data_IF_545082841837
#
_entry.id   IF_545082841837
#
_cell.length_a   1.000
_cell.length_b   1.000
_cell.length_c   1.000
_cell.angle_alpha   90.00
_cell.angle_beta   90.00
_cell.angle_gamma   90.00
#
_symmetry.space_group_name_H-M   'P 1'
#
loop_
_entity.id
_entity.type
_entity.pdbx_description
1 polymer ?
#
# COMPACT_ATOMS: atom_id res chain seq x y z
N UNK A 1 -25.40 45.22 49.12
CA UNK A 1 -26.41 43.84 48.40
C UNK A 1 -25.68 43.64 47.53
N UNK A 2 -24.85 43.02 47.25
CA UNK A 2 -24.48 41.34 47.18
C UNK A 2 -25.16 41.14 45.66
N UNK A 3 -24.22 40.46 45.00
CA UNK A 3 -24.45 39.83 44.23
C UNK A 3 -23.84 39.00 43.58
N UNK A 4 -22.49 38.10 44.07
CA UNK A 4 -21.36 37.69 43.01
C UNK A 4 -22.09 36.37 42.79
N UNK A 5 -22.30 36.29 41.12
CA UNK A 5 -22.75 34.70 40.49
C UNK A 5 -21.30 34.59 39.81
N UNK A 6 -20.43 34.09 40.35
CA UNK A 6 -19.18 33.13 40.07
C UNK A 6 -20.15 31.84 39.37
N UNK A 7 -19.68 32.17 37.78
CA UNK A 7 -19.73 30.95 36.97
C UNK A 7 -19.31 30.26 37.12
N UNK A 8 -18.61 29.20 37.96
CA UNK A 8 -17.82 27.81 37.90
C UNK A 8 -17.85 27.36 36.76
N UNK A 9 -16.84 27.20 36.07
CA UNK A 9 -16.82 26.58 34.96
C UNK A 9 -16.03 24.95 35.06
N UNK A 10 -16.67 24.05 34.96
CA UNK A 10 -16.78 22.76 35.63
C UNK A 10 -15.81 22.02 34.02
N UNK A 11 -14.29 22.24 34.54
CA UNK A 11 -13.63 21.23 33.26
C UNK A 11 -14.10 20.07 33.83
N UNK A 12 -14.79 19.51 33.32
CA UNK A 12 -14.82 17.76 33.13
C UNK A 12 -13.89 17.22 31.93
N UNK A 13 -12.10 17.18 32.70
CA UNK A 13 -11.27 16.21 31.94
C UNK A 13 -11.84 15.23 31.76
N UNK A 14 -12.80 14.79 31.14
CA UNK A 14 -12.28 13.53 30.79
C UNK A 14 -11.04 12.42 30.17
N UNK A 15 -10.20 12.23 31.58
CA UNK A 15 -9.15 11.21 31.28
C UNK A 15 -9.53 9.86 30.34
N UNK A 16 -9.60 10.14 29.23
CA UNK A 16 -9.30 9.05 27.98
C UNK A 16 -8.01 8.14 28.73
N UNK A 17 -8.26 7.43 29.47
CA UNK A 17 -7.05 6.08 29.74
C UNK A 17 -6.60 5.64 28.49
N UNK A 18 -5.29 6.26 27.90
CA UNK A 18 -4.73 5.54 27.00
C UNK A 18 -4.27 4.65 27.51
N UNK A 19 -4.64 3.24 27.47
CA UNK A 19 -3.47 2.59 27.69
C UNK A 19 -2.31 1.99 27.18
N UNK A 20 -1.53 2.64 28.11
CA UNK A 20 -0.16 2.66 27.49
C UNK A 20 -0.16 1.02 27.42
N UNK A 21 -0.06 0.51 26.12
CA UNK A 21 0.98 -0.68 26.07
C UNK A 21 2.48 -0.62 26.30
N UNK A 22 2.09 -1.06 27.96
CA UNK A 22 3.86 -1.59 28.53
C UNK A 22 5.02 -1.92 27.75
N UNK A 23 6.19 -1.43 27.78
CA UNK A 23 7.09 -1.89 26.40
C UNK A 23 7.10 -3.53 26.71
N UNK A 24 6.98 -4.62 25.32
CA UNK A 24 7.09 -5.56 25.26
C UNK A 24 8.06 -6.07 26.34
N UNK A 25 7.64 -7.43 27.06
CA UNK A 25 8.81 -7.70 27.91
C UNK A 25 9.94 -8.52 27.11
N UNK A 26 11.08 -8.24 28.11
CA UNK A 26 12.25 -9.07 27.39
C UNK A 26 11.93 -10.73 26.97
N UNK A 27 11.08 -11.23 27.33
CA UNK A 27 11.14 -12.32 26.89
C UNK A 27 9.83 -13.13 25.68
N UNK A 28 9.00 -11.80 25.79
CA UNK A 28 8.13 -11.52 24.45
C UNK A 28 9.47 -11.23 23.22
N UNK A 29 10.03 -9.90 23.63
CA UNK A 29 11.25 -9.95 22.62
C UNK A 29 11.67 -11.26 22.14
N UNK A 30 12.53 -11.49 22.68
CA UNK A 30 13.30 -12.85 22.58
C UNK A 30 12.70 -14.24 21.85
N UNK A 31 10.99 -14.25 22.47
CA UNK A 31 10.56 -14.94 21.11
C UNK A 31 10.06 -14.37 20.27
N UNK A 32 9.45 -13.01 19.81
CA UNK A 32 9.45 -12.65 18.89
C UNK A 32 10.94 -12.52 17.44
N UNK A 33 12.14 -12.41 18.20
CA UNK A 33 13.45 -12.59 17.59
C UNK A 33 13.78 -13.95 17.18
N UNK A 34 13.31 -15.29 17.60
CA UNK A 34 13.42 -16.41 17.56
C UNK A 34 12.44 -16.77 16.42
N UNK A 35 10.90 -16.17 16.55
CA UNK A 35 10.38 -16.76 15.01
C UNK A 35 10.90 -16.18 14.10
N UNK A 36 11.01 -14.87 14.11
CA UNK A 36 11.68 -13.97 12.70
C UNK A 36 12.96 -14.60 12.30
N UNK A 37 13.73 -15.29 12.90
CA UNK A 37 15.11 -15.71 12.70
C UNK A 37 14.58 -17.20 12.14
N UNK A 38 13.93 -18.23 12.48
CA UNK A 38 13.05 -18.84 11.80
C UNK A 38 12.69 -19.03 10.50
N UNK A 39 11.65 -17.87 10.68
CA UNK A 39 11.19 -17.05 9.09
C UNK A 39 12.02 -17.24 8.32
N UNK A 40 12.92 -16.29 8.70
CA UNK A 40 14.14 -16.17 7.66
C UNK A 40 15.06 -17.22 7.41
N UNK A 41 15.62 -18.28 7.78
CA UNK A 41 15.67 -19.50 7.63
C UNK A 41 15.09 -19.96 6.78
N UNK A 42 13.70 -20.08 6.80
CA UNK A 42 12.41 -21.23 6.25
C UNK A 42 12.55 -20.45 4.41
N UNK A 43 12.74 -19.26 5.04
CA UNK A 43 12.16 -18.52 3.45
C UNK A 43 14.17 -18.46 2.80
N UNK A 44 14.77 -18.56 3.22
CA UNK A 44 16.26 -19.10 2.53
C UNK A 44 15.81 -20.09 1.88
N UNK A 45 15.72 -21.28 2.21
CA UNK A 45 15.20 -22.55 1.94
C UNK A 45 14.50 -23.12 1.04
N UNK A 46 13.41 -21.46 0.32
CA UNK A 46 12.36 -21.44 -0.40
C UNK A 46 12.74 -20.73 -1.32
N UNK A 47 13.91 -20.42 -1.86
CA UNK A 47 14.57 -19.38 -3.01
C UNK A 47 14.64 -20.25 -3.98
N UNK A 48 14.09 -20.14 -5.27
CA UNK A 48 14.54 -20.69 -6.11
C UNK A 48 15.42 -20.60 -7.02
N UNK A 49 16.22 -21.75 -6.81
CA UNK A 49 17.56 -22.08 -7.28
C UNK A 49 18.36 -21.21 -8.54
N UNK A 50 17.04 -21.16 -9.34
CA UNK A 50 17.39 -21.15 -10.78
C UNK A 50 17.02 -19.65 -11.39
N UNK A 51 15.88 -19.45 -10.89
CA UNK A 51 15.35 -17.76 -10.89
C UNK A 51 15.83 -16.62 -10.26
N UNK A 52 16.17 -17.35 -8.71
CA UNK A 52 16.61 -16.42 -7.73
C UNK A 52 15.20 -15.80 -7.50
N UNK A 53 14.23 -15.94 -7.39
CA UNK A 53 12.90 -15.43 -7.37
C UNK A 53 12.23 -16.12 -6.23
N UNK A 54 10.99 -15.71 -5.75
CA UNK A 54 10.36 -16.87 -4.46
C UNK A 54 9.01 -17.24 -5.09
N UNK A 55 8.46 -18.33 -4.69
CA UNK A 55 7.10 -18.98 -5.62
C UNK A 55 7.15 -18.62 -7.47
N UNK A 56 8.18 -18.08 -7.75
CA UNK A 56 8.64 -18.12 -9.44
C UNK A 56 8.73 -19.67 -10.27
N UNK A 57 7.87 -19.54 -11.06
CA UNK A 57 7.24 -20.68 -11.56
C UNK A 57 7.35 -20.20 -13.36
N UNK A 58 8.21 -19.69 -14.03
CA UNK A 58 8.15 -18.92 -15.11
C UNK A 58 7.33 -19.52 -16.19
N UNK A 59 6.87 -20.66 -16.44
CA UNK A 59 5.89 -21.55 -17.06
C UNK A 59 3.93 -21.35 -16.81
N UNK A 60 3.93 -21.25 -15.50
CA UNK A 60 2.94 -21.44 -14.40
C UNK A 60 2.52 -19.27 -14.33
N UNK A 61 3.54 -18.95 -13.73
CA UNK A 61 3.07 -17.53 -13.28
C UNK A 61 4.36 -17.31 -12.57
N UNK A 62 4.42 -15.82 -12.86
CA UNK A 62 5.78 -14.98 -12.49
C UNK A 62 4.95 -13.68 -11.58
N UNK A 63 5.43 -13.69 -10.66
CA UNK A 63 4.72 -12.40 -9.55
C UNK A 63 6.27 -11.91 -8.79
N UNK A 64 6.72 -10.73 -9.39
CA UNK A 64 7.75 -10.10 -8.76
C UNK A 64 7.53 -9.98 -7.27
N UNK A 65 6.32 -9.50 -7.14
CA UNK A 65 5.47 -9.05 -5.93
C UNK A 65 5.87 -9.90 -4.71
N UNK A 66 5.98 -11.98 -4.48
CA UNK A 66 6.07 -12.02 -3.81
C UNK A 66 7.52 -12.01 -3.54
N UNK A 67 8.44 -12.09 -4.16
CA UNK A 67 10.25 -11.74 -4.03
C UNK A 67 10.21 -10.40 -3.06
N UNK A 68 9.27 -9.07 -4.01
CA UNK A 68 9.62 -8.07 -2.82
C UNK A 68 9.22 -8.32 -1.55
N UNK A 69 7.98 -9.20 -1.32
CA UNK A 69 7.49 -9.33 0.12
C UNK A 69 8.41 -9.93 0.72
N UNK A 70 9.13 -10.94 0.72
CA UNK A 70 10.27 -11.47 1.53
C UNK A 70 11.57 -10.80 1.25
N UNK A 71 11.92 -9.60 0.38
CA UNK A 71 12.85 -8.64 0.89
C UNK A 71 12.34 -7.45 1.71
N UNK A 72 11.04 -7.25 1.90
CA UNK A 72 10.92 -5.87 2.81
C UNK A 72 10.48 -6.88 4.22
N UNK A 73 10.52 -8.64 4.85
CA UNK A 73 10.42 -8.82 5.65
C UNK A 73 12.00 -8.78 5.97
N UNK A 74 12.90 -9.41 5.38
CA UNK A 74 14.15 -9.36 5.66
C UNK A 74 14.85 -8.06 5.92
N UNK A 75 15.10 -7.06 5.02
CA UNK A 75 14.97 -5.77 5.55
C UNK A 75 14.81 -5.04 6.72
N UNK A 76 13.47 -5.48 7.55
CA UNK A 76 13.28 -5.05 8.65
C UNK A 76 14.14 -5.46 9.82
N UNK A 77 15.29 -7.07 9.38
CA UNK A 77 15.93 -7.12 10.50
C UNK A 77 17.26 -6.19 10.37
N UNK A 78 17.16 -5.94 11.94
CA UNK A 78 18.88 -4.73 12.09
C UNK A 78 20.01 -5.48 11.74
N UNK A 79 20.52 -6.80 11.25
CA UNK A 79 21.47 -7.34 10.91
C UNK A 79 21.31 -7.71 9.29
N UNK A 80 20.14 -7.40 8.86
CA UNK A 80 20.15 -7.28 7.05
C UNK A 80 20.38 -6.38 6.76
N UNK A 81 21.15 -6.14 5.02
CA UNK A 81 21.21 -5.36 4.40
C UNK A 81 20.97 -5.31 3.05
N UNK A 82 21.46 -4.63 2.02
CA UNK A 82 21.13 -5.13 0.57
C UNK A 82 22.71 -5.87 0.43
N UNK A 83 23.40 -6.60 1.14
CA UNK A 83 24.94 -7.10 0.89
C UNK A 83 24.34 -8.86 1.34
N UNK A 84 23.11 -9.15 1.96
CA UNK A 84 22.68 -10.33 2.16
C UNK A 84 22.46 -10.69 1.20
N UNK A 85 22.95 -12.57 1.09
CA UNK A 85 23.01 -12.46 -0.19
C UNK A 85 21.78 -13.18 -1.16
N UNK A 86 20.53 -13.61 -0.07
CA UNK A 86 19.05 -13.66 -0.85
C UNK A 86 18.96 -12.13 -0.95
N UNK A 87 19.21 -10.86 0.04
CA UNK A 87 18.33 -9.44 -0.93
C UNK A 87 18.87 -9.21 -2.01
N UNK A 88 20.49 -9.83 -1.70
CA UNK A 88 21.43 -9.13 -3.70
C UNK A 88 20.92 -10.24 -4.42
N UNK A 89 20.70 -11.20 -4.56
CA UNK A 89 19.89 -12.34 -5.89
C UNK A 89 18.30 -11.76 -5.92
N UNK A 90 17.66 -11.68 -4.88
CA UNK A 90 16.12 -11.47 -5.09
C UNK A 90 16.23 -9.92 -5.42
N UNK A 91 16.72 -8.99 -5.40
CA UNK A 91 16.72 -7.69 -5.96
C UNK A 91 16.97 -7.68 -7.13
N UNK A 92 18.21 -8.11 -7.70
CA UNK A 92 18.42 -8.71 -9.20
C UNK A 92 17.35 -9.44 -9.95
N UNK A 93 16.58 -10.21 -9.34
CA UNK A 93 15.20 -11.06 -9.96
C UNK A 93 14.31 -9.72 -10.12
N UNK A 94 13.73 -8.90 -9.08
CA UNK A 94 12.67 -7.52 -9.31
C UNK A 94 13.73 -6.97 -10.64
N UNK A 95 14.43 -6.39 -10.49
CA UNK A 95 14.95 -5.30 -11.80
C UNK A 95 14.73 -6.03 -12.45
N UNK A 96 14.99 -7.85 -13.14
CA UNK A 96 15.07 -7.69 -14.41
C UNK A 96 13.63 -8.03 -14.67
N UNK A 97 12.19 -7.85 -13.88
CA UNK A 97 11.20 -7.83 -13.92
C UNK A 97 10.30 -6.15 -14.72
N UNK A 98 11.17 -5.06 -14.39
CA UNK A 98 10.99 -4.11 -14.67
C UNK A 98 10.55 -3.88 -16.46
N UNK A 99 9.51 -3.44 -16.33
CA UNK A 99 9.05 -3.45 -17.96
C UNK A 99 9.86 -1.90 -18.31
N UNK A 100 9.50 -1.74 -20.00
CA UNK A 100 9.92 -0.57 -20.32
C UNK A 100 8.78 0.73 -19.62
N UNK A 101 7.66 0.70 -19.45
CA UNK A 101 7.23 1.50 -19.08
C UNK A 101 7.12 1.66 -17.33
N UNK A 102 8.01 1.20 -16.84
CA UNK A 102 8.63 1.30 -15.31
C UNK A 102 8.20 0.83 -14.57
N UNK A 103 7.18 -0.09 -15.06
CA UNK A 103 6.40 -1.04 -14.01
C UNK A 103 6.45 -2.34 -13.68
N UNK A 104 6.78 -3.14 -12.48
CA UNK A 104 7.59 -4.23 -11.89
C UNK A 104 6.14 -5.51 -12.31
N UNK A 105 6.27 -6.07 -13.50
CA UNK A 105 5.31 -7.35 -13.47
C UNK A 105 5.75 -8.37 -14.69
N UNK A 106 5.27 -9.30 -15.17
CA UNK A 106 5.25 -9.92 -16.40
C UNK A 106 4.19 -9.83 -17.31
N UNK A 107 3.01 -10.29 -16.70
CA UNK A 107 1.58 -10.95 -17.27
C UNK A 107 0.28 -10.00 -16.30
N UNK A 108 0.17 -10.09 -15.58
CA UNK A 108 -1.13 -9.67 -14.70
C UNK A 108 -0.96 -8.73 -13.42
N UNK A 109 -1.82 -8.07 -12.85
CA UNK A 109 -2.26 -7.04 -11.64
C UNK A 109 -0.58 -6.07 -11.09
N UNK A 110 -0.48 -5.51 -12.17
CA UNK A 110 0.52 -4.70 -12.08
C UNK A 110 0.75 -3.69 -11.27
N UNK A 111 -0.36 -3.16 -10.49
CA UNK A 111 -0.85 -2.74 -9.27
C UNK A 111 -0.01 -3.15 -7.90
N UNK A 112 -0.13 -4.27 -7.61
CA UNK A 112 0.44 -5.29 -6.46
C UNK A 112 2.04 -5.29 -6.99
N UNK A 113 2.33 -6.04 -8.12
CA UNK A 113 3.42 -6.28 -8.43
C UNK A 113 4.37 -4.83 -8.18
N UNK A 114 4.40 -4.04 -8.69
CA UNK A 114 4.86 -2.58 -9.01
C UNK A 114 4.90 -1.80 -7.11
N UNK A 115 4.18 -1.48 -6.70
CA UNK A 115 3.65 -1.19 -5.53
C UNK A 115 4.53 -2.27 -3.99
N UNK A 116 4.82 -3.28 -4.11
CA UNK A 116 5.36 -4.08 -3.26
C UNK A 116 6.89 -3.99 -3.92
N UNK A 117 7.22 -4.01 -5.50
CA UNK A 117 8.76 -4.19 -5.10
C UNK A 117 9.23 -2.95 -4.89
N UNK A 118 8.42 -1.54 -5.50
CA UNK A 118 9.09 -0.19 -5.40
C UNK A 118 9.26 -0.46 -3.37
N UNK A 119 8.28 -0.48 -2.75
CA UNK A 119 8.76 -0.80 -1.03
C UNK A 119 9.87 -1.62 -1.12
N UNK A 120 10.30 -2.57 -1.61
CA UNK A 120 11.42 -3.51 -1.47
C UNK A 120 12.93 -3.10 -1.78
N UNK A 121 12.51 -1.73 -2.85
CA UNK A 121 13.81 -1.52 -3.78
C UNK A 121 14.33 0.05 -2.68
N UNK A 122 13.12 0.67 -1.91
CA UNK A 122 13.37 1.34 -1.49
C UNK A 122 14.16 1.48 -0.39
N UNK A 123 14.11 0.15 0.11
CA UNK A 123 15.09 -0.18 1.35
C UNK A 123 17.11 -0.69 0.86
N UNK A 124 16.69 -0.62 -0.78
CA UNK A 124 17.66 -1.35 -0.66
C UNK A 124 18.98 0.05 -1.41
N UNK A 125 20.18 0.37 -0.70
CA UNK A 125 20.79 1.25 -1.52
C UNK A 125 22.36 1.39 -2.46
N UNK A 126 21.60 0.88 -3.06
CA UNK A 126 22.03 0.86 -4.97
C UNK A 126 21.44 2.05 -5.75
N UNK A 127 22.58 2.52 -6.79
CA UNK A 127 22.11 3.35 -7.85
C UNK A 127 21.20 2.28 -8.92
N UNK A 128 21.46 1.56 -9.16
CA UNK A 128 19.96 0.37 -9.61
C UNK A 128 18.85 0.28 -9.16
N UNK A 129 18.65 0.42 -8.26
CA UNK A 129 17.72 -0.14 -7.41
C UNK A 129 16.81 1.40 -7.03
N UNK A 130 17.72 2.62 -6.99
CA UNK A 130 17.27 3.65 -7.09
C UNK A 130 16.60 4.26 -8.44
N UNK A 131 17.55 4.15 -9.58
CA UNK A 131 16.94 4.04 -10.82
C UNK A 131 15.64 3.64 -11.00
N UNK A 132 15.23 2.20 -10.78
CA UNK A 132 14.87 1.44 -10.85
C UNK A 132 13.34 1.88 -10.46
N UNK A 133 13.78 2.22 -8.85
CA UNK A 133 12.48 2.58 -8.21
C UNK A 133 11.81 4.14 -8.59
N UNK A 134 12.23 5.12 -9.19
CA UNK A 134 12.15 6.12 -9.91
C UNK A 134 11.30 6.00 -11.17
N UNK A 135 11.43 4.84 -11.73
CA UNK A 135 10.59 4.70 -12.94
C UNK A 135 9.24 3.78 -12.62
N UNK A 136 9.37 3.16 -11.68
CA UNK A 136 8.00 2.24 -11.05
C UNK A 136 7.38 3.20 -10.27
N UNK A 137 7.88 4.44 -9.44
CA UNK A 137 6.74 5.63 -8.84
C UNK A 137 6.25 6.02 -10.13
N UNK A 138 6.81 6.26 -11.40
CA UNK A 138 5.65 7.55 -11.82
C UNK A 138 5.09 6.40 -12.58
N UNK A 139 5.31 5.30 -12.75
CA UNK A 139 4.42 3.96 -13.65
C UNK A 139 3.57 3.87 -12.94
N UNK A 140 3.64 3.46 -11.68
CA UNK A 140 2.09 3.47 -10.40
C UNK A 140 1.48 4.71 -10.63
N UNK A 141 1.79 5.57 -10.17
CA UNK A 141 1.09 6.84 -10.42
C UNK A 141 -0.46 6.93 -11.50
N UNK A 142 0.10 6.26 -12.57
CA UNK A 142 -0.54 6.14 -14.01
C UNK A 142 -1.84 5.26 -13.53
N UNK A 143 -1.78 4.25 -12.99
CA UNK A 143 -2.67 3.20 -12.88
C UNK A 143 -3.70 3.83 -11.68
N UNK A 144 -3.41 5.16 -10.92
CA UNK A 144 -5.18 5.57 -10.62
C UNK A 144 -5.52 6.15 -11.08
N UNK A 145 -6.58 5.71 -10.50
CA UNK A 145 -8.21 6.61 -11.34
C UNK A 145 -8.42 7.83 -10.87
N UNK A 146 -8.71 8.97 -11.90
CA UNK A 146 -8.88 9.94 -11.76
C UNK A 146 -9.47 10.84 -13.66
N UNK A 147 -9.78 12.20 -13.51
CA UNK A 147 -9.80 12.55 -14.83
C UNK A 147 -9.17 13.35 -15.65
N UNK A 148 -7.72 12.50 -15.69
CA UNK A 148 -6.97 12.54 -16.59
C UNK A 148 -6.56 11.06 -17.11
N UNK A 149 -6.28 11.05 -18.17
CA UNK A 149 -5.80 9.85 -19.41
C UNK A 149 -6.95 9.32 -19.87
N UNK A 150 -6.94 9.23 -21.20
CA UNK A 150 -7.84 8.03 -21.73
C UNK A 150 -6.92 6.64 -22.04
N UNK A 151 -5.28 6.36 -21.04
CA UNK A 151 -4.34 5.59 -21.56
C UNK A 151 -4.34 4.90 -20.05
N UNK A 152 -4.80 5.03 -19.22
CA UNK A 152 -4.59 4.49 -17.88
C UNK A 152 -4.98 2.59 -18.15
N UNK A 153 -3.91 2.04 -17.93
CA UNK A 153 -3.82 0.39 -18.10
C UNK A 153 -5.24 -0.19 -17.21
N UNK A 154 -5.47 0.82 -16.00
CA UNK A 154 -6.29 0.18 -15.41
C UNK A 154 -8.16 0.45 -15.55
N UNK A 155 -8.22 1.48 -17.00
CA UNK A 155 -8.83 1.89 -16.89
C UNK A 155 -10.14 0.99 -17.04
N UNK A 156 -11.16 1.39 -16.05
CA UNK A 156 -12.29 0.25 -15.56
C UNK A 156 -13.69 0.32 -17.23
N UNK A 157 -13.50 1.28 -18.37
CA UNK A 157 -14.30 0.90 -18.84
C UNK A 157 -15.44 2.07 -19.43
N UNK A 158 -15.56 3.11 -18.50
CA UNK A 158 -17.11 4.28 -18.29
C UNK A 158 -16.39 4.90 -19.20
N UNK A 159 -17.57 5.03 -20.04
CA UNK A 159 -17.63 6.26 -21.29
C UNK A 159 -17.45 7.57 -20.70
N UNK A 160 -17.33 7.79 -19.59
CA UNK A 160 -17.94 9.36 -18.93
C UNK A 160 -16.13 9.37 -17.62
N UNK A 161 -15.75 10.69 -17.89
CA UNK A 161 -14.06 10.68 -16.93
C UNK A 161 -14.16 10.65 -15.62
N UNK A 162 -13.27 9.59 -15.03
CA UNK A 162 -13.48 9.34 -13.38
C UNK A 162 -12.91 10.71 -13.10
N UNK A 163 -14.25 12.08 -12.56
CA UNK A 163 -14.41 13.27 -12.02
C UNK A 163 -14.00 13.30 -10.57
N UNK A 164 -13.91 14.00 -10.04
CA UNK A 164 -13.38 13.65 -8.49
C UNK A 164 -14.71 13.30 -7.67
N UNK A 165 -16.34 13.74 -8.56
CA UNK A 165 -17.80 13.02 -7.52
C UNK A 165 -17.82 11.80 -8.01
N UNK A 166 -17.06 11.13 -8.63
CA UNK A 166 -17.01 9.78 -9.35
C UNK A 166 -16.51 8.49 -8.24
N UNK A 167 -17.79 7.79 -7.42
CA UNK A 167 -16.94 6.70 -6.64
C UNK A 167 -15.47 6.31 -6.86
N UNK A 168 -15.11 6.13 -7.99
CA UNK A 168 -13.93 5.26 -8.14
C UNK A 168 -12.98 6.46 -8.19
N UNK A 169 -13.20 8.12 -8.25
CA UNK A 169 -12.01 8.55 -8.42
C UNK A 169 -10.60 8.72 -6.80
N UNK A 170 -9.53 8.60 -7.18
CA UNK A 170 -8.38 8.12 -6.15
C UNK A 170 -7.95 6.97 -6.11
N UNK A 171 -8.73 6.19 -6.27
CA UNK A 171 -8.73 4.76 -5.98
C UNK A 171 -7.84 4.17 -7.33
N UNK A 172 -7.42 3.01 -7.01
CA UNK A 172 -6.30 2.13 -7.97
C UNK A 172 -6.91 0.78 -7.55
N UNK A 173 -7.15 0.11 -8.57
CA UNK A 173 -7.38 -1.19 -9.13
C UNK A 173 -6.52 -2.52 -9.59
N UNK A 174 -6.95 -3.66 -9.95
CA UNK A 174 -6.31 -5.07 -10.50
C UNK A 174 -5.99 -4.71 -11.72
N UNK A 175 -6.35 -3.77 -12.79
CA UNK A 175 -6.04 -3.90 -13.86
C UNK A 175 -7.33 -3.88 -14.38
N UNK A 176 -7.31 -4.45 -15.92
CA UNK A 176 -8.87 -3.82 -16.71
C UNK A 176 -9.98 -4.43 -16.95
N UNK A 177 -10.72 -3.15 -16.53
CA UNK A 177 -11.88 -3.49 -15.87
C UNK A 177 -12.31 -3.67 -14.46
N UNK A 178 -11.27 -3.74 -13.35
CA UNK A 178 -11.42 -3.70 -12.18
C UNK A 178 -12.00 -2.44 -11.43
N UNK A 179 -12.58 -3.02 -10.43
CA UNK A 179 -13.30 -2.23 -9.42
C UNK A 179 -12.32 -1.30 -8.13
N UNK A 180 -12.07 -0.55 -8.05
CA UNK A 180 -10.88 -0.07 -6.63
C UNK A 180 -11.14 -0.26 -5.12
N UNK A 181 -10.43 -0.90 -4.89
CA UNK A 181 -10.77 -1.36 -3.72
C UNK A 181 -8.99 -1.34 -2.56
N UNK A 182 -9.45 -1.60 -1.08
CA UNK A 182 -8.74 -0.92 -0.05
C UNK A 182 -7.40 -1.58 -0.12
N UNK A 183 -7.14 -3.18 -1.13
CA UNK A 183 -6.25 -3.50 -0.93
C UNK A 183 -5.16 -3.01 -1.79
N UNK A 184 -5.06 -2.77 -3.19
CA UNK A 184 -4.66 -2.19 -3.80
C UNK A 184 -4.22 -1.02 -3.60
N UNK A 185 -5.00 0.14 -2.49
CA UNK A 185 -4.63 1.40 -2.24
C UNK A 185 -3.77 1.25 -1.11
N UNK A 186 -3.75 0.16 -0.07
CA UNK A 186 -3.10 0.25 0.24
C UNK A 186 -1.81 0.06 0.75
N UNK A 187 -1.06 -1.05 -0.33
CA UNK A 187 0.03 -1.48 -1.07
C UNK A 187 0.38 -0.03 -1.81
N UNK A 188 -0.64 0.60 -2.59
CA UNK A 188 -0.35 2.10 -3.39
C UNK A 188 0.34 3.16 -2.26
N UNK A 189 -0.20 3.60 -1.84
CA UNK A 189 0.14 4.24 -0.75
C UNK A 189 1.26 4.69 -0.21
N UNK A 190 1.25 2.95 0.59
CA UNK A 190 2.50 2.21 1.80
C UNK A 190 4.38 2.39 0.07
N UNK A 191 3.42 2.22 -1.20
CA UNK A 191 4.81 2.18 -1.99
C UNK A 191 5.33 3.90 -2.35
N UNK A 192 4.27 4.70 -2.62
CA UNK A 192 4.35 6.15 -2.44
C UNK A 192 5.12 6.97 -1.38
N UNK A 193 4.59 6.45 0.13
CA UNK A 193 5.65 6.55 1.37
C UNK A 193 7.07 6.35 1.37
N UNK A 194 7.05 5.01 1.15
CA UNK A 194 8.35 4.54 1.41
C UNK A 194 9.28 5.10 0.25
N UNK A 195 8.90 5.13 -0.91
CA UNK A 195 9.96 5.59 -2.05
C UNK A 195 9.28 7.34 -1.82
N UNK A 196 9.30 8.19 -0.62
CA UNK A 196 9.80 9.21 -0.50
C UNK A 196 8.68 10.40 -1.40
N UNK A 197 8.05 9.43 -1.63
CA UNK A 197 6.60 11.10 -2.37
C UNK A 197 6.10 11.43 -1.45
N UNK A 198 6.07 13.05 -1.31
CA UNK A 198 5.67 14.27 -0.22
C UNK A 198 4.01 13.70 -0.46
N UNK A 199 3.13 13.97 0.97
CA UNK A 199 2.25 13.34 1.07
C UNK A 199 0.78 14.79 0.34
N UNK A 200 1.88 15.99 0.28
CA UNK A 200 0.86 16.89 -1.11
C UNK A 200 1.65 16.51 -2.47
N UNK A 201 1.93 15.50 -2.61
CA UNK A 201 1.44 14.70 -3.75
C UNK A 201 0.24 14.99 -4.59
N UNK A 202 -0.22 14.87 -5.70
CA UNK A 202 -1.56 15.21 -5.95
C UNK A 202 -2.08 13.42 -6.00
N UNK A 203 -0.68 12.33 -6.74
CA UNK A 203 -1.38 10.81 -6.15
C UNK A 203 -2.17 10.76 -5.07
N UNK A 204 -1.59 11.30 -4.10
CA UNK A 204 -1.25 10.90 -2.40
C UNK A 204 -2.66 11.47 -1.90
N UNK A 205 -2.90 12.86 -2.54
CA UNK A 205 -4.18 13.46 -2.01
C UNK A 205 -5.48 13.08 -2.43
N UNK A 206 -5.36 12.50 -3.87
CA UNK A 206 -6.42 11.52 -4.55
C UNK A 206 -6.70 9.92 -4.03
N UNK A 207 -5.59 9.70 -3.26
CA UNK A 207 -5.58 8.51 -2.74
C UNK A 207 -6.39 8.51 -1.51
N UNK A 208 -6.49 9.72 -0.34
CA UNK A 208 -6.89 10.29 0.60
C UNK A 208 -8.42 10.39 0.02
N UNK A 209 -8.78 10.82 -0.78
CA UNK A 209 -10.31 10.93 -1.13
C UNK A 209 -11.09 9.85 -1.12
N UNK A 210 -10.05 8.76 -1.93
CA UNK A 210 -10.78 7.01 -2.46
C UNK A 210 -10.90 6.46 -0.83
N UNK A 211 -9.84 6.89 0.28
CA UNK A 211 -9.75 6.23 1.48
C UNK A 211 -11.11 7.06 2.02
N UNK A 212 -11.67 8.29 1.55
CA UNK A 212 -12.34 8.62 2.70
C UNK A 212 -14.11 8.19 2.29
N UNK A 213 -14.21 7.80 0.91
CA UNK A 213 -15.13 7.19 0.32
C UNK A 213 -15.07 5.41 0.59
N UNK A 214 -14.59 4.89 1.39
CA UNK A 214 -14.47 3.99 1.67
C UNK A 214 -14.55 3.40 3.28
N UNK A 215 -14.78 4.71 4.30
CA UNK A 215 -14.98 4.97 5.52
C UNK A 215 -16.36 5.07 5.64
N UNK A 216 -17.04 4.10 6.51
CA UNK A 216 -18.47 4.50 6.80
C UNK A 216 -18.63 5.44 7.73
N UNK A 217 -18.73 6.76 7.68
CA UNK A 217 -18.48 7.94 8.30
C UNK A 217 -19.03 8.79 7.69
N UNK A 218 -20.59 9.15 8.58
CA UNK A 218 -21.37 10.86 7.26
C UNK A 218 -20.44 11.58 6.86
N UNK A 219 -19.11 11.78 8.39
CA UNK A 219 -18.79 12.89 8.68
C UNK A 219 -17.36 13.16 7.64
N UNK A 220 -17.25 12.37 6.72
CA UNK A 220 -16.24 11.93 6.42
C UNK A 220 -16.45 11.43 4.71
N UNK A 221 -17.35 10.86 4.63
CA UNK A 221 -17.37 9.97 3.15
C UNK A 221 -19.15 10.81 2.72
N UNK A 222 -18.64 11.35 2.06
CA UNK A 222 -19.77 12.50 1.03
C UNK A 222 -20.68 11.48 0.19
N UNK A 223 -20.24 9.85 0.18
CA UNK A 223 -21.22 9.71 -0.99
C UNK A 223 -22.51 8.86 -0.40
N UNK A 224 -23.59 8.41 -0.85
CA UNK A 224 -25.14 8.45 -1.00
C UNK A 224 -25.00 7.16 0.09
N UNK A 225 -24.28 6.58 -0.44
CA UNK A 225 -24.24 5.51 0.54
C UNK A 225 -23.89 4.72 1.86
N UNK A 226 -23.24 5.95 1.99
CA UNK A 226 -22.58 6.21 3.90
C UNK A 226 -23.49 7.56 4.63
N UNK A 227 -24.25 8.17 3.30
CA UNK A 227 -25.32 8.96 4.17
C UNK A 227 -25.85 8.03 6.17
N UNK A 228 -26.13 9.07 6.88
CA UNK A 228 -26.47 8.67 8.20
C UNK A 228 -25.43 7.78 8.92
N UNK A 229 -24.12 7.41 8.41
CA UNK A 229 -23.79 5.80 8.70
C UNK A 229 -22.63 6.95 9.96
N UNK A 230 -22.49 6.16 11.41
CA UNK A 230 -21.45 6.33 12.10
C UNK A 230 -20.48 5.21 12.81
N UNK A 231 -21.01 3.84 11.54
CA UNK A 231 -19.84 2.76 12.07
C UNK A 231 -18.71 3.09 11.93
N UNK A 232 -18.34 3.92 11.26
CA UNK A 232 -16.22 4.52 11.60
C UNK A 232 -15.48 3.31 11.11
N UNK A 233 -15.61 1.76 10.38
CA UNK A 233 -15.01 1.24 9.74
C UNK A 233 -15.28 1.53 8.31
N UNK A 234 -14.49 0.38 7.69
CA UNK A 234 -13.67 0.85 5.91
C UNK A 234 -14.83 -0.37 5.17
N UNK A 235 -15.15 -0.42 4.37
CA UNK A 235 -15.56 -1.32 2.86
C UNK A 235 -14.51 -1.47 2.30
N UNK A 236 -14.72 -2.85 1.71
CA UNK A 236 -13.45 -3.24 0.81
C UNK A 236 -13.46 -2.23 -0.64
N UNK A 237 -14.63 -1.96 -0.69
CA UNK A 237 -14.54 -0.97 -1.81
C UNK A 237 -15.84 -0.34 -2.73
N UNK A 238 -16.23 0.57 -2.90
CA UNK A 238 -16.60 1.32 -3.57
C UNK A 238 -17.17 0.28 -4.89
N UNK A 239 -18.82 0.46 -5.31
CA UNK A 239 -19.27 0.45 -6.99
C UNK A 239 -20.19 1.58 -7.42
N UNK A 240 -20.04 1.76 -8.31
CA UNK A 240 -21.18 3.16 -8.84
C UNK A 240 -22.52 2.51 -8.77
N UNK A 241 -22.84 1.47 -8.85
CA UNK A 241 -23.96 0.52 -9.48
C UNK A 241 -23.53 -0.61 -9.13
N UNK A 242 -25.04 -1.70 -9.09
CA UNK A 242 -25.12 -3.53 -8.71
C UNK A 242 -24.87 -4.12 -9.81
N UNK A 243 -24.21 -3.32 -11.43
CA UNK A 243 -24.34 -4.03 -12.69
C UNK A 243 -22.47 -3.81 -12.59
N UNK A 244 -21.78 -3.19 -11.71
CA UNK A 244 -20.09 -3.23 -11.45
C UNK A 244 -19.67 -3.78 -10.63
N UNK A 245 -20.22 -4.70 -10.08
CA UNK A 245 -19.68 -6.21 -9.31
C UNK A 245 -19.27 -7.37 -9.84
#
# INVERSE_FOLDING_TARGET
MINKFAFAATIVSTLVSLAHAGPISGEHQRKADLVAHRAMQYLESRQNPITLGFDDDPEVQTLPAITGLVINGFMLDPGVDERHPVVATATRYILKHQQPDGGFYKDMLPTYNTAICLSALSMVNRPEALEAMLKGQSYLKTLQYGDFNNANPNDPGFDDAIGINHPYYGGVGYGKHGRPDLSNLSFFMQALHDTGVSTNDAAYQRALVFLSRVQMSDEINEMPYADDSEQGGFIYATVPNIESV
#
